data_IF_750856327700
#
_entry.id   IF_750856327700
#
_cell.length_a   1.000
_cell.length_b   1.000
_cell.length_c   1.000
_cell.angle_alpha   90.00
_cell.angle_beta   90.00
_cell.angle_gamma   90.00
#
_symmetry.space_group_name_H-M   'P 1'
#
loop_
_entity.id
_entity.type
_entity.pdbx_description
1 polymer ?
#
# COMPACT_ATOMS: atom_id res chain seq x y z
N UNK A 1 8.03 -0.62 9.98
CA UNK A 1 9.84 -1.08 10.71
C UNK A 1 10.29 -2.49 9.86
N UNK A 2 10.98 -2.48 9.06
CA UNK A 2 11.90 -3.78 8.45
C UNK A 2 13.07 -3.61 8.79
N UNK A 3 13.19 -5.34 9.24
CA UNK A 3 14.70 -5.45 9.76
C UNK A 3 14.94 -6.26 9.14
N UNK A 4 16.35 -6.01 8.17
CA UNK A 4 17.01 -7.35 7.36
C UNK A 4 17.97 -8.31 8.48
N UNK A 5 17.49 -10.14 8.66
CA UNK A 5 18.06 -10.96 8.76
C UNK A 5 17.83 -11.80 8.52
N UNK A 6 17.90 -13.33 9.54
CA UNK A 6 17.61 -14.97 9.31
C UNK A 6 16.58 -15.08 10.11
N UNK A 7 15.16 -14.95 10.46
CA UNK A 7 14.59 -14.55 8.98
C UNK A 7 14.77 -12.75 9.03
N UNK A 8 14.78 -12.39 7.84
CA UNK A 8 14.01 -10.72 7.55
C UNK A 8 12.62 -10.68 8.60
N UNK A 9 12.62 -9.54 8.70
CA UNK A 9 11.12 -9.33 9.76
C UNK A 9 10.72 -8.05 9.26
N UNK A 10 8.74 -7.86 8.84
CA UNK A 10 8.39 -7.15 8.31
C UNK A 10 7.66 -6.23 10.34
N UNK A 11 7.41 -5.41 10.51
CA UNK A 11 7.00 -5.00 12.05
C UNK A 11 6.53 -3.52 11.41
N UNK A 12 5.07 -4.06 12.17
CA UNK A 12 4.10 -3.01 11.93
C UNK A 12 3.55 -2.79 13.52
N UNK A 13 2.75 -1.27 13.05
CA UNK A 13 2.42 -0.47 14.33
C UNK A 13 0.73 -0.45 14.99
N UNK A 14 0.52 -0.56 16.35
CA UNK A 14 -0.79 -0.56 16.91
C UNK A 14 -1.90 -1.63 16.72
N UNK A 15 -1.50 -2.90 16.30
CA UNK A 15 -2.62 -3.87 15.58
C UNK A 15 -3.68 -3.61 14.80
N UNK A 16 -3.03 -2.20 14.24
CA UNK A 16 -3.69 -2.08 13.40
C UNK A 16 -3.87 -3.20 11.86
N UNK A 17 -5.28 -3.95 11.41
CA UNK A 17 -4.69 -5.04 10.88
C UNK A 17 -4.13 -4.00 8.81
N UNK A 18 -4.95 -2.81 8.83
CA UNK A 18 -4.28 -1.95 7.61
C UNK A 18 -2.64 -1.77 7.66
N UNK A 19 -2.27 -1.67 8.84
CA UNK A 19 -0.94 -0.96 9.01
C UNK A 19 0.25 -2.36 8.93
N UNK A 20 -0.20 -3.65 8.89
CA UNK A 20 0.39 -5.01 8.52
C UNK A 20 0.16 -5.24 6.78
N UNK A 21 -0.75 -4.69 5.99
CA UNK A 21 -0.95 -4.88 4.80
C UNK A 21 -0.01 -4.17 3.80
N UNK A 22 0.33 -2.58 5.05
CA UNK A 22 0.91 -1.58 4.15
C UNK A 22 2.27 -1.76 4.41
N UNK A 23 2.76 -2.06 5.52
CA UNK A 23 4.28 -2.66 6.13
C UNK A 23 4.65 -3.85 4.52
N UNK A 24 3.99 -4.49 4.08
CA UNK A 24 3.99 -5.73 3.09
C UNK A 24 4.04 -5.01 1.80
N UNK A 25 3.20 -4.11 1.91
CA UNK A 25 2.84 -3.25 0.06
C UNK A 25 4.10 -2.47 0.01
N UNK A 26 4.73 -1.97 1.17
CA UNK A 26 6.41 -1.44 0.79
C UNK A 26 7.26 -2.12 0.46
N UNK A 27 7.00 -3.72 1.50
CA UNK A 27 8.32 -4.59 1.19
C UNK A 27 7.79 -5.27 -0.43
N UNK A 28 6.72 -5.48 -0.61
CA UNK A 28 6.57 -6.23 -2.22
C UNK A 28 6.79 -4.77 -3.30
N UNK A 29 7.09 -3.29 -2.27
CA UNK A 29 8.08 -2.24 -3.98
C UNK A 29 9.38 -2.41 -3.45
N UNK A 30 10.21 -2.88 -2.21
CA UNK A 30 11.14 -2.99 -2.38
C UNK A 30 12.05 -3.96 -3.09
N UNK A 31 13.02 -3.41 -3.57
CA UNK A 31 13.61 -4.90 -4.60
C UNK A 31 14.72 -5.61 -4.37
N UNK A 32 15.71 -6.86 -4.27
CA UNK A 32 16.39 -7.51 -3.51
C UNK A 32 17.22 -6.58 -2.68
N UNK A 33 18.10 -5.35 -2.97
CA UNK A 33 18.92 -4.64 -2.92
C UNK A 33 18.42 -4.33 -2.01
N UNK A 34 17.51 -3.27 -1.46
CA UNK A 34 16.73 -2.49 -0.46
C UNK A 34 15.97 -3.56 0.59
N UNK A 35 15.83 -4.59 0.20
CA UNK A 35 15.49 -6.03 1.53
C UNK A 35 16.90 -6.27 2.43
N UNK A 36 17.61 -5.77 1.69
CA UNK A 36 19.14 -5.92 2.95
C UNK A 36 18.96 -4.96 3.46
N UNK A 37 18.47 -3.64 3.46
CA UNK A 37 18.61 -2.44 4.14
C UNK A 37 17.55 -2.41 5.36
N UNK A 38 17.82 -1.71 6.65
CA UNK A 38 16.75 -1.30 7.38
C UNK A 38 15.47 -0.77 7.07
N UNK A 39 14.81 -0.58 6.81
CA UNK A 39 13.86 0.04 6.35
C UNK A 39 13.99 0.94 4.96
N UNK A 40 14.70 -0.78 4.24
CA UNK A 40 14.40 -0.49 3.07
C UNK A 40 15.30 0.79 2.80
N UNK A 41 15.96 0.90 3.25
CA UNK A 41 16.66 2.77 3.08
C UNK A 41 15.94 4.27 2.72
N UNK A 42 14.86 3.70 3.22
CA UNK A 42 13.97 4.91 3.33
C UNK A 42 14.11 6.06 4.18
N UNK A 43 14.15 7.00 3.86
CA UNK A 43 14.10 7.94 4.75
C UNK A 43 12.64 9.11 5.37
N UNK A 44 12.79 8.93 6.08
CA UNK A 44 11.05 9.37 6.94
C UNK A 44 11.43 10.76 6.88
N UNK A 45 10.67 11.70 6.43
CA UNK A 45 10.51 12.80 6.90
C UNK A 45 9.41 12.95 7.71
N UNK A 46 9.23 13.59 9.12
CA UNK A 46 8.64 13.90 10.47
C UNK A 46 7.10 14.76 9.53
N UNK A 47 6.26 14.53 10.28
CA UNK A 47 5.47 14.91 10.33
C UNK A 47 5.25 16.47 10.69
N UNK A 48 4.61 17.26 9.47
CA UNK A 48 4.72 19.00 9.56
C UNK A 48 5.23 19.23 8.12
N UNK A 49 5.02 18.10 6.97
CA UNK A 49 5.67 18.68 5.64
C UNK A 49 5.03 19.83 5.05
N UNK A 50 5.45 20.37 4.25
CA UNK A 50 5.20 21.69 3.18
C UNK A 50 5.07 20.74 2.20
N UNK A 51 3.82 21.90 1.15
CA UNK A 51 3.64 20.97 0.08
C UNK A 51 4.23 20.63 -0.91
N UNK A 52 5.90 20.86 -0.88
CA UNK A 52 6.36 20.49 -2.15
C UNK A 52 7.00 19.09 -1.43
N UNK A 53 6.98 18.91 0.15
CA UNK A 53 7.71 17.81 0.44
C UNK A 53 6.29 16.94 0.40
N UNK A 54 5.36 16.98 1.02
CA UNK A 54 3.99 15.78 0.70
C UNK A 54 3.98 15.63 -0.82
N UNK A 55 4.34 16.41 -1.70
CA UNK A 55 3.89 16.22 -2.76
C UNK A 55 5.00 15.26 -3.37
N UNK A 56 6.29 15.34 -2.90
CA UNK A 56 7.30 14.35 -3.11
C UNK A 56 6.69 12.60 -2.30
N UNK A 57 6.47 13.01 -1.20
CA UNK A 57 5.83 11.80 -0.16
C UNK A 57 4.78 11.10 -1.08
N UNK A 58 3.34 11.84 -1.52
CA UNK A 58 2.47 11.22 -2.49
C UNK A 58 3.18 10.32 -4.03
N UNK A 59 4.24 10.97 -4.56
CA UNK A 59 4.54 10.61 -5.79
C UNK A 59 5.12 8.88 -5.26
N UNK A 60 5.82 8.56 -4.39
CA UNK A 60 6.94 7.91 -4.31
C UNK A 60 5.36 6.80 -3.38
N UNK A 61 3.92 7.36 -2.62
CA UNK A 61 3.67 6.72 -2.00
C UNK A 61 2.13 6.02 -3.09
N UNK A 62 2.32 6.23 -4.02
CA UNK A 62 1.40 5.53 -5.15
C UNK A 62 1.40 4.44 -5.44
N UNK A 63 2.40 3.87 -5.49
CA UNK A 63 2.59 2.37 -6.39
C UNK A 63 2.32 1.68 -4.41
N UNK A 64 2.92 1.29 -3.02
CA UNK A 64 2.86 0.85 -1.92
C UNK A 64 1.43 0.84 -1.75
N UNK A 65 0.19 2.38 -1.53
CA UNK A 65 -1.07 2.50 -1.57
C UNK A 65 -1.93 1.64 -2.69
N UNK A 66 -1.38 1.81 -3.98
CA UNK A 66 -2.14 0.61 -5.16
C UNK A 66 -2.05 -0.67 -5.02
N UNK A 67 -0.37 -1.64 -4.15
CA UNK A 67 -0.73 -2.63 -3.58
C UNK A 67 -1.16 -3.05 -2.61
N UNK A 68 -1.34 -2.01 -1.37
CA UNK A 68 -2.29 -1.91 -0.08
C UNK A 68 -4.01 -2.01 -0.68
N UNK A 69 -4.29 -1.59 -1.59
CA UNK A 69 -5.62 -1.68 -1.84
C UNK A 69 -5.94 -2.71 -2.89
N UNK A 70 -5.37 -3.30 -3.76
CA UNK A 70 -5.19 -4.81 -3.82
C UNK A 70 -5.35 -5.91 -2.76
N UNK A 71 -4.63 -6.05 -1.46
CA UNK A 71 -4.87 -6.20 -0.45
C UNK A 71 -5.69 -6.51 0.13
N UNK A 72 -6.39 -5.26 0.31
CA UNK A 72 -7.62 -5.03 1.05
C UNK A 72 -8.76 -5.39 0.40
N UNK A 73 -8.66 -5.00 -1.11
CA UNK A 73 -9.67 -5.99 -1.84
C UNK A 73 -9.90 -7.23 -1.64
N UNK A 74 -8.16 -8.27 -1.73
CA UNK A 74 -8.29 -9.41 -1.61
C UNK A 74 -8.86 -10.25 -0.26
N UNK A 75 -9.15 -9.33 0.95
CA UNK A 75 -9.51 -9.71 2.16
C UNK A 75 -10.49 -9.37 2.35
N UNK A 76 -11.75 -8.43 1.40
CA UNK A 76 -12.34 -7.83 1.58
C UNK A 76 -12.58 -6.48 2.58
N UNK A 77 -11.56 -5.67 2.83
CA UNK A 77 -11.66 -5.10 3.69
C UNK A 77 -11.84 -3.54 3.27
N UNK A 78 -11.52 -2.65 3.90
CA UNK A 78 -12.52 -1.49 3.10
C UNK A 78 -10.78 -0.60 2.88
N UNK A 79 -10.10 0.11 1.94
CA UNK A 79 -9.45 1.05 1.81
C UNK A 79 -10.03 2.47 1.39
N UNK A 80 -8.86 2.87 1.83
CA UNK A 80 -8.71 4.55 1.99
C UNK A 80 -7.32 5.25 1.86
N UNK A 81 -7.28 5.56 0.96
CA UNK A 81 -5.71 6.01 0.64
C UNK A 81 -5.28 7.39 2.38
N UNK A 82 -4.22 6.85 2.46
CA UNK A 82 -3.06 7.86 3.38
C UNK A 82 -2.80 8.85 3.01
N UNK A 83 -2.73 10.46 3.63
CA UNK A 83 -1.76 11.38 2.95
C UNK A 83 -0.34 11.38 4.34
N UNK A 84 -0.98 10.56 5.37
CA UNK A 84 -0.06 10.57 6.79
C UNK A 84 0.45 12.16 6.81
N UNK A 85 -0.11 13.27 7.12
CA UNK A 85 0.52 14.59 7.10
C UNK A 85 -0.33 15.01 8.27
N UNK A 86 -0.71 14.95 9.58
CA UNK A 86 -1.64 15.36 10.38
C UNK A 86 -1.67 16.75 10.87
N UNK A 87 -0.22 17.33 10.94
CA UNK A 87 0.28 18.41 10.98
C UNK A 87 0.85 19.28 9.94
N UNK A 88 0.60 19.19 8.67
CA UNK A 88 1.45 19.78 7.99
C UNK A 88 0.06 20.41 7.31
N UNK A 89 0.06 20.81 5.40
CA UNK A 89 -0.69 20.74 4.19
C UNK A 89 -0.84 19.47 4.20
N UNK A 90 -1.94 18.67 4.52
CA UNK A 90 -2.46 17.39 3.87
C UNK A 90 -2.59 17.14 2.86
N UNK A 91 -2.44 17.66 1.48
CA UNK A 91 -2.56 17.68 0.12
C UNK A 91 -4.03 17.79 -0.29
N UNK A 92 -4.05 17.14 -1.63
CA UNK A 92 -5.49 16.79 -1.70
C UNK A 92 -5.81 14.93 -1.81
N UNK A 93 -6.54 14.57 -0.83
CA UNK A 93 -6.85 13.33 -0.95
C UNK A 93 -7.25 13.09 -1.54
N UNK A 94 -8.33 13.71 -2.56
CA UNK A 94 -9.21 12.97 -3.71
C UNK A 94 -8.34 12.85 -4.80
N UNK A 95 -7.46 14.02 -4.93
CA UNK A 95 -6.36 13.98 -6.44
C UNK A 95 -5.61 12.52 -5.97
N UNK A 96 -5.13 12.40 -4.95
CA UNK A 96 -4.38 11.15 -4.33
C UNK A 96 -4.95 10.17 -4.34
N UNK A 97 -6.20 10.13 -4.08
CA UNK A 97 -7.20 8.70 -3.99
C UNK A 97 -7.17 8.07 -5.90
N UNK A 98 -7.35 9.26 -6.47
CA UNK A 98 -7.40 9.35 -7.99
C UNK A 98 -6.30 8.27 -8.26
N UNK A 99 -4.99 8.71 -8.06
CA UNK A 99 -3.59 8.75 -8.79
C UNK A 99 -3.86 7.24 -8.64
N UNK A 100 -3.95 6.92 -7.03
CA UNK A 100 -3.92 5.36 -6.29
C UNK A 100 -5.08 4.47 -7.48
N UNK A 101 -5.85 4.66 -7.99
CA UNK A 101 -7.15 4.43 -8.18
C UNK A 101 -6.49 3.94 -9.59
N UNK A 102 -6.11 4.71 -10.26
CA UNK A 102 -5.25 4.75 -11.96
C UNK A 102 -4.19 3.77 -11.64
N UNK A 103 -3.24 3.85 -11.00
CA UNK A 103 -2.16 2.83 -10.80
C UNK A 103 -2.97 1.69 -10.24
N UNK A 104 -3.63 1.17 -9.28
CA UNK A 104 -4.62 -0.11 -9.32
C UNK A 104 -4.90 -0.73 -10.79
N UNK A 105 -5.42 0.11 -11.23
CA UNK A 105 -6.65 -0.47 -12.81
C UNK A 105 -5.23 -0.45 -13.62
N UNK A 106 -4.19 0.20 -14.06
CA UNK A 106 -2.94 -0.18 -14.87
C UNK A 106 -2.06 -1.55 -14.29
N UNK A 107 -2.14 -1.87 -12.68
CA UNK A 107 -1.92 -2.87 -12.18
C UNK A 107 -2.66 -4.47 -13.13
N UNK A 108 -3.75 -4.22 -12.49
CA UNK A 108 -5.02 -5.15 -13.26
C UNK A 108 -4.74 -5.51 -14.87
N UNK A 109 -4.81 -4.25 -15.85
CA UNK A 109 -4.33 -4.39 -17.24
C UNK A 109 -3.21 -5.16 -17.68
N UNK A 110 -2.33 -4.71 -16.87
CA UNK A 110 -0.60 -5.10 -17.51
C UNK A 110 -0.37 -6.06 -16.73
N UNK A 111 -0.71 -6.53 -15.92
CA UNK A 111 -0.23 -7.49 -14.70
C UNK A 111 0.19 -7.23 -13.20
N UNK A 112 -0.17 -8.35 -12.32
CA UNK A 112 0.15 -7.74 -11.02
C UNK A 112 1.64 -8.62 -11.11
N UNK A 113 2.40 -7.87 -10.29
CA UNK A 113 4.07 -8.60 -9.74
C UNK A 113 3.76 -9.93 -9.19
N UNK A 114 4.43 -10.46 -9.50
CA UNK A 114 4.60 -11.88 -9.04
C UNK A 114 4.15 -11.86 -7.16
N UNK A 115 5.20 -11.20 -6.73
CA UNK A 115 5.26 -11.42 -5.11
C UNK A 115 3.59 -10.82 -4.24
N UNK A 116 3.29 -9.69 -5.04
CA UNK A 116 1.67 -9.31 -4.66
C UNK A 116 0.86 -9.79 -5.17
N UNK A 117 0.90 -10.64 -6.29
CA UNK A 117 -0.21 -11.76 -7.15
C UNK A 117 -0.25 -12.45 -5.55
N UNK A 118 0.54 -13.42 -5.40
CA UNK A 118 0.87 -14.48 -4.17
C UNK A 118 0.40 -14.18 -2.99
N UNK A 119 0.51 -12.87 -2.67
CA UNK A 119 0.06 -12.17 -1.34
C UNK A 119 -1.43 -12.58 -1.64
N UNK A 120 -2.21 -11.76 -2.89
CA UNK A 120 -3.45 -11.54 -3.04
C UNK A 120 -4.40 -13.19 -2.91
N UNK A 121 -3.76 -14.15 -3.79
CA UNK A 121 -4.41 -15.17 -3.80
C UNK A 121 -4.07 -15.65 -2.47
N UNK A 122 -3.13 -15.62 -1.75
CA UNK A 122 -2.93 -16.27 -0.03
C UNK A 122 -4.04 -15.57 0.61
N UNK A 123 -4.20 -13.93 0.52
CA UNK A 123 -5.49 -13.50 1.86
C UNK A 123 -7.02 -14.20 0.99
N UNK A 124 -6.80 -14.38 -0.75
CA UNK A 124 -8.14 -14.78 -0.97
C UNK A 124 -8.69 -16.09 -0.62
N UNK A 125 -7.50 -16.81 -0.63
CA UNK A 125 -8.32 -18.06 0.15
C UNK A 125 -7.87 -18.49 1.40
N UNK A 126 -7.57 -17.49 2.15
CA UNK A 126 -7.75 -17.65 3.81
C UNK A 126 -8.88 -16.83 4.09
N UNK A 127 -9.75 -15.86 3.36
CA UNK A 127 -11.10 -14.82 3.79
C UNK A 127 -12.06 -15.39 2.97
N UNK A 128 -11.72 -16.69 1.81
CA UNK A 128 -13.01 -17.20 1.19
C UNK A 128 -13.69 -16.14 0.27
N UNK A 129 -12.73 -15.81 -0.36
CA UNK A 129 -12.83 -14.54 -1.29
C UNK A 129 -12.33 -15.31 -3.29
N UNK A 130 -11.89 -16.15 -3.07
CA UNK A 130 -11.63 -16.72 -4.61
C UNK A 130 -12.62 -16.93 -5.65
N UNK A 131 -13.77 -16.62 -5.17
CA UNK A 131 -14.86 -16.56 -6.32
C UNK A 131 -14.77 -15.39 -6.89
N UNK A 132 -14.47 -14.51 -5.97
CA UNK A 132 -14.67 -12.38 -6.53
C UNK A 132 -13.31 -12.38 -7.11
N UNK A 133 -13.83 -11.99 -8.57
CA UNK A 133 -12.39 -11.27 -9.02
C UNK A 133 -11.85 -9.85 -8.66
N UNK A 134 -10.24 -9.92 -8.31
CA UNK A 134 -10.26 -8.47 -7.67
C UNK A 134 -10.38 -7.78 -8.31
N UNK A 135 -10.71 -7.60 -9.12
CA UNK A 135 -10.91 -6.01 -10.15
C UNK A 135 -12.28 -5.86 -9.32
N UNK A 136 -13.27 -6.29 -9.26
CA UNK A 136 -14.62 -6.41 -8.80
C UNK A 136 -14.80 -6.03 -7.12
N UNK A 137 -13.97 -6.83 -6.49
CA UNK A 137 -13.70 -6.83 -5.10
C UNK A 137 -13.14 -5.27 -4.91
N UNK A 138 -11.95 -5.15 -5.64
CA UNK A 138 -11.54 -3.53 -5.83
C UNK A 138 -12.52 -2.28 -5.64
N UNK A 139 -13.48 -2.36 -6.38
CA UNK A 139 -15.10 -1.47 -6.70
C UNK A 139 -15.82 -1.51 -5.40
N UNK A 140 -15.79 -2.75 -4.57
CA UNK A 140 -16.57 -2.76 -3.41
C UNK A 140 -15.68 -2.11 -1.97
N UNK A 141 -14.57 -1.98 -2.54
CA UNK A 141 -13.57 -1.59 -1.12
C UNK A 141 -12.78 -0.50 -1.26
N UNK A 142 -12.48 -0.09 -2.17
CA UNK A 142 -11.76 1.64 -2.28
C UNK A 142 -13.03 2.39 -2.30
N UNK A 143 -12.83 3.03 -1.07
CA UNK A 143 -13.84 4.44 -0.76
C UNK A 143 -12.93 5.92 -1.19
N UNK A 144 -13.49 6.53 -2.04
CA UNK A 144 -13.10 7.73 -2.48
C UNK A 144 -13.38 8.66 -1.55
N UNK A 145 -12.89 10.00 -1.32
CA UNK A 145 -13.01 10.65 0.11
C UNK A 145 -14.62 11.83 -0.50
N UNK A 146 -15.24 11.76 0.32
CA UNK A 146 -16.40 12.38 -0.06
C UNK A 146 -16.09 13.52 -0.39
#
# INVERSE_FOLDING_TARGET
MYLPGSPHRICYTQDYFRSALHEIAHWCVAGDARRQLEDYGYWYAPDGRNAEQQAQFASVEVLPQAYEALFCAACGHDFRVSLDNLKGDGGDERVFAEQVWARVEALLKQGVPERVERWCVALAGFYDRQDLPLSDALRQTFLLPL
#
